data_IF_953988984953
#
_entry.id   IF_953988984953
#
_cell.length_a   1.000
_cell.length_b   1.000
_cell.length_c   1.000
_cell.angle_alpha   90.00
_cell.angle_beta   90.00
_cell.angle_gamma   90.00
#
_symmetry.space_group_name_H-M   'P 1'
#
loop_
_entity.id
_entity.type
_entity.pdbx_description
1 polymer ?
#
# COMPACT_ATOMS: atom_id res chain seq x y z
N UNK A 1 37.35 -6.81 -18.79
CA UNK A 1 36.05 -6.43 -18.95
C UNK A 1 35.14 -5.74 -17.79
N UNK A 2 35.77 -4.53 -17.50
CA UNK A 2 34.91 -4.03 -17.00
C UNK A 2 33.55 -3.22 -17.17
N UNK A 3 32.61 -3.79 -16.32
CA UNK A 3 30.95 -3.03 -16.52
C UNK A 3 31.64 -2.30 -15.41
N UNK A 4 31.49 -1.17 -15.05
CA UNK A 4 31.11 -0.41 -14.15
C UNK A 4 29.42 -0.41 -13.45
N UNK A 5 29.40 -0.98 -12.10
CA UNK A 5 28.37 -1.92 -12.40
C UNK A 5 27.46 -0.52 -11.20
N UNK A 6 26.43 0.13 -11.63
CA UNK A 6 26.09 1.82 -11.24
C UNK A 6 25.16 0.88 -9.55
N UNK A 7 24.64 1.47 -9.33
CA UNK A 7 23.37 1.16 -7.86
C UNK A 7 22.25 0.86 -8.57
N UNK A 8 21.83 1.63 -9.61
CA UNK A 8 20.70 1.14 -10.57
C UNK A 8 20.71 -0.55 -10.45
N UNK A 9 21.77 -0.84 -10.95
CA UNK A 9 22.26 -2.20 -11.14
C UNK A 9 21.39 -3.54 -10.41
N UNK A 10 22.02 -2.65 -9.05
CA UNK A 10 21.90 -3.83 -7.61
C UNK A 10 20.60 -3.62 -7.48
N UNK A 11 19.91 -2.72 -7.57
CA UNK A 11 18.34 -2.81 -6.78
C UNK A 11 17.37 -3.53 -7.76
N UNK A 12 17.98 -3.50 -9.06
CA UNK A 12 17.42 -4.18 -10.21
C UNK A 12 17.40 -5.53 -9.90
N UNK A 13 18.43 -6.13 -9.63
CA UNK A 13 18.58 -7.65 -9.11
C UNK A 13 17.95 -8.09 -7.50
N UNK A 14 17.79 -7.48 -6.80
CA UNK A 14 18.62 -7.46 -5.25
C UNK A 14 16.59 -7.28 -4.89
N UNK A 15 15.80 -6.13 -5.27
CA UNK A 15 14.65 -6.16 -5.41
C UNK A 15 13.86 -7.30 -5.54
N UNK A 16 13.92 -8.18 -6.57
CA UNK A 16 12.75 -9.15 -7.01
C UNK A 16 13.35 -10.52 -6.19
N UNK A 17 14.75 -10.67 -5.78
CA UNK A 17 14.81 -11.50 -4.81
C UNK A 17 14.80 -11.23 -3.50
N UNK A 18 14.51 -10.20 -3.06
CA UNK A 18 14.06 -9.64 -1.29
C UNK A 18 12.55 -9.85 -1.08
N UNK A 19 11.52 -9.36 -2.44
CA UNK A 19 10.58 -9.94 -2.81
C UNK A 19 9.90 -11.36 -2.11
N UNK A 20 10.53 -12.20 -3.41
CA UNK A 20 10.94 -13.48 -3.65
C UNK A 20 10.96 -14.26 -2.16
N UNK A 21 12.19 -13.99 -2.08
CA UNK A 21 12.65 -13.98 -0.39
C UNK A 21 11.45 -13.67 0.72
N UNK A 22 11.06 -12.87 1.23
CA UNK A 22 10.26 -12.47 1.47
C UNK A 22 8.91 -12.86 1.27
N UNK A 23 8.24 -13.19 0.28
CA UNK A 23 7.17 -13.66 0.16
C UNK A 23 7.48 -15.48 0.28
N UNK A 24 8.11 -15.75 0.22
CA UNK A 24 9.17 -17.33 0.65
C UNK A 24 9.27 -17.60 1.86
N UNK A 25 9.50 -16.45 3.05
CA UNK A 25 9.64 -16.74 4.25
C UNK A 25 7.80 -16.53 4.49
N UNK A 26 7.29 -15.27 4.08
CA UNK A 26 5.77 -15.19 4.81
C UNK A 26 5.02 -16.87 4.08
N UNK A 27 5.54 -17.46 2.81
CA UNK A 27 4.72 -19.01 2.34
C UNK A 27 5.21 -19.77 3.46
N UNK A 28 6.14 -20.09 3.50
CA UNK A 28 7.03 -21.55 4.20
C UNK A 28 6.64 -21.64 5.85
N UNK A 29 5.93 -19.96 6.77
CA UNK A 29 5.31 -20.20 7.76
C UNK A 29 3.94 -20.68 7.58
N UNK A 30 3.48 -21.37 6.67
CA UNK A 30 2.22 -21.60 6.26
C UNK A 30 1.79 -22.78 5.54
N UNK A 31 2.86 -23.97 5.77
CA UNK A 31 2.97 -25.23 5.68
C UNK A 31 3.01 -25.82 6.87
N UNK A 32 2.55 -27.58 6.48
CA UNK A 32 2.34 -28.04 8.26
C UNK A 32 3.66 -28.44 8.34
N UNK A 33 4.75 -28.43 7.43
CA UNK A 33 6.24 -28.30 8.17
C UNK A 33 6.57 -26.83 8.44
N UNK A 34 6.19 -25.98 8.33
CA UNK A 34 6.19 -24.54 8.86
C UNK A 34 5.38 -24.30 10.74
N UNK A 35 4.40 -24.97 10.18
CA UNK A 35 3.68 -25.60 12.03
C UNK A 35 4.78 -26.34 12.96
N UNK A 36 5.08 -27.25 11.72
CA UNK A 36 6.51 -28.09 13.08
C UNK A 36 7.65 -27.33 13.40
N UNK A 37 7.62 -26.40 12.41
CA UNK A 37 9.02 -25.77 12.49
C UNK A 37 8.53 -24.21 13.61
N UNK A 38 7.68 -23.62 13.81
CA UNK A 38 7.11 -22.99 14.73
C UNK A 38 7.10 -23.25 15.69
N UNK A 39 6.84 -24.80 16.57
CA UNK A 39 6.28 -25.02 18.06
C UNK A 39 8.04 -24.93 18.93
N UNK A 40 9.25 -24.41 18.36
CA UNK A 40 10.37 -24.26 18.91
C UNK A 40 11.27 -22.85 17.90
N UNK A 41 12.09 -22.53 18.10
CA UNK A 41 12.53 -21.00 18.25
C UNK A 41 12.95 -20.51 17.13
N UNK A 42 12.88 -20.63 15.92
CA UNK A 42 13.03 -20.86 14.10
C UNK A 42 12.87 -18.85 14.13
N UNK A 43 12.00 -18.09 14.59
CA UNK A 43 11.61 -16.59 14.71
C UNK A 43 12.82 -16.13 15.75
N UNK A 44 13.16 -16.52 16.53
CA UNK A 44 14.76 -16.55 17.39
C UNK A 44 15.71 -16.68 17.02
N UNK A 45 15.80 -17.31 15.94
CA UNK A 45 17.16 -17.82 15.02
C UNK A 45 17.00 -17.01 13.27
N UNK A 46 16.08 -16.75 13.22
CA UNK A 46 15.58 -15.75 11.17
C UNK A 46 15.53 -14.77 11.66
N UNK A 47 15.22 -14.22 12.76
CA UNK A 47 15.15 -12.45 13.00
C UNK A 47 16.61 -12.17 13.31
N UNK A 48 17.84 -12.58 14.44
CA UNK A 48 18.68 -12.48 14.63
C UNK A 48 20.00 -13.07 13.27
N UNK A 49 19.22 -13.76 12.27
CA UNK A 49 20.34 -13.99 11.11
C UNK A 49 19.57 -13.19 10.05
N UNK A 50 18.57 -12.48 10.02
CA UNK A 50 18.45 -11.36 9.11
C UNK A 50 19.44 -10.43 9.47
N UNK A 51 19.17 -9.94 10.60
CA UNK A 51 20.02 -9.29 11.24
C UNK A 51 21.51 -9.46 11.18
N UNK A 52 21.55 -10.28 11.53
CA UNK A 52 23.59 -10.51 10.87
C UNK A 52 23.71 -10.83 9.68
N UNK A 53 22.84 -11.03 8.85
CA UNK A 53 23.01 -11.23 7.45
C UNK A 53 23.12 -10.04 6.95
N UNK A 54 21.73 -8.87 7.13
CA UNK A 54 21.72 -7.66 6.82
C UNK A 54 23.17 -6.50 7.79
N UNK A 55 23.34 -7.36 8.46
CA UNK A 55 24.67 -6.20 9.30
C UNK A 55 25.79 -6.85 8.65
N UNK A 56 25.94 -8.11 7.87
CA UNK A 56 26.97 -8.33 7.20
C UNK A 56 26.98 -8.22 6.01
N UNK A 57 26.34 -7.65 5.57
CA UNK A 57 26.16 -6.93 4.29
C UNK A 57 26.26 -5.69 4.60
N UNK A 58 25.85 -4.54 5.84
CA UNK A 58 26.24 -3.69 5.84
C UNK A 58 28.21 -3.36 6.15
N UNK A 59 28.70 -4.39 6.71
CA UNK A 59 29.87 -3.83 7.06
C UNK A 59 30.57 -4.39 5.29
N UNK A 60 30.29 -5.35 4.79
CA UNK A 60 30.78 -5.49 3.50
C UNK A 60 30.57 -4.54 2.25
N UNK A 61 29.67 -3.16 2.57
CA UNK A 61 28.82 -2.71 2.08
C UNK A 61 29.93 -1.43 2.49
N UNK A 62 29.82 -1.26 3.87
CA UNK A 62 30.81 -0.13 4.50
C UNK A 62 32.36 -0.05 4.12
N UNK A 63 32.91 -1.24 4.09
CA UNK A 63 34.01 -1.39 3.00
C UNK A 63 34.14 -1.03 1.82
N UNK A 64 33.20 -0.08 0.47
CA UNK A 64 32.83 0.26 -0.47
C UNK A 64 33.23 2.08 -0.85
N UNK A 65 33.59 2.58 0.40
CA UNK A 65 33.72 4.04 0.43
C UNK A 65 32.61 4.48 -0.52
N UNK A 66 31.66 4.09 -1.48
CA UNK A 66 30.69 4.91 -1.69
C UNK A 66 29.60 5.28 -0.47
N UNK A 67 29.46 6.69 0.09
CA UNK A 67 28.87 7.48 0.75
C UNK A 67 27.14 7.40 0.38
N UNK A 68 26.62 6.90 -0.83
CA UNK A 68 25.58 6.87 -1.33
C UNK A 68 24.81 5.27 -1.24
N UNK A 69 25.77 4.60 -1.40
CA UNK A 69 25.36 3.35 -1.31
C UNK A 69 25.29 2.88 0.09
N UNK A 70 26.85 3.30 1.02
CA UNK A 70 26.55 3.21 2.39
C UNK A 70 25.11 4.06 3.09
N UNK A 71 24.49 4.73 2.49
CA UNK A 71 23.57 5.53 2.79
C UNK A 71 22.47 4.59 2.42
N UNK A 72 22.07 4.40 1.29
CA UNK A 72 20.88 3.52 0.85
C UNK A 72 20.68 2.33 1.52
N UNK A 73 21.88 1.47 1.58
CA UNK A 73 21.90 0.02 2.71
C UNK A 73 21.37 0.13 4.04
N UNK A 74 22.49 1.28 4.79
CA UNK A 74 22.37 1.73 6.09
C UNK A 74 20.88 1.89 6.18
N UNK A 75 20.33 2.84 5.23
CA UNK A 75 18.89 3.34 5.93
C UNK A 75 17.96 2.45 5.77
N UNK A 76 17.88 1.52 4.41
CA UNK A 76 16.72 0.85 4.17
C UNK A 76 17.07 -0.31 5.80
N UNK A 77 18.34 -1.07 5.71
CA UNK A 77 18.84 -1.66 7.31
C UNK A 77 18.48 -1.58 8.24
N UNK A 78 19.06 -0.12 8.94
CA UNK A 78 18.84 0.44 10.24
C UNK A 78 17.26 0.44 10.21
N UNK A 79 16.46 1.37 8.94
CA UNK A 79 14.57 1.09 9.23
C UNK A 79 14.49 0.27 9.41
N UNK A 80 14.55 -0.98 8.50
CA UNK A 80 13.80 -2.41 8.58
C UNK A 80 14.38 -3.37 9.63
N UNK A 81 15.30 -2.90 10.15
CA UNK A 81 15.61 -3.78 11.30
C UNK A 81 15.25 -3.34 12.56
N UNK A 82 14.87 -2.05 12.79
CA UNK A 82 14.46 -1.27 13.96
C UNK A 82 13.13 -1.07 13.59
N UNK A 83 12.40 -1.90 13.09
CA UNK A 83 10.69 -1.36 12.48
C UNK A 83 10.88 -3.00 13.00
N UNK A 84 11.32 -3.78 12.47
CA UNK A 84 11.08 -5.50 12.58
C UNK A 84 11.36 -5.80 14.28
N UNK A 85 12.56 -5.39 14.60
CA UNK A 85 13.26 -5.41 16.30
C UNK A 85 12.01 -5.16 17.05
N UNK A 86 11.50 -3.77 16.78
CA UNK A 86 10.86 -3.00 18.34
C UNK A 86 9.60 -3.44 17.70
N UNK A 87 8.73 -3.83 16.74
CA UNK A 87 7.49 -4.63 16.55
C UNK A 87 7.47 -6.00 17.08
N UNK A 88 8.54 -6.81 16.91
CA UNK A 88 8.40 -8.05 17.36
C UNK A 88 8.65 -7.71 19.04
N UNK A 89 9.60 -6.65 19.61
CA UNK A 89 10.11 -6.76 21.03
C UNK A 89 8.60 -6.18 21.77
N UNK A 90 8.20 -5.54 20.56
CA UNK A 90 6.27 -4.98 21.49
C UNK A 90 5.77 -5.89 21.19
N UNK A 91 5.67 -6.93 20.45
CA UNK A 91 4.82 -8.01 20.26
C UNK A 91 5.13 -9.31 21.28
N UNK A 92 6.05 -9.30 21.59
CA UNK A 92 6.82 -10.15 22.77
C UNK A 92 6.29 -9.62 24.18
N UNK A 93 6.32 -8.40 24.41
CA UNK A 93 5.87 -7.66 25.76
C UNK A 93 4.69 -8.07 26.15
N UNK A 94 3.92 -7.63 25.00
CA UNK A 94 2.31 -7.85 24.37
C UNK A 94 1.99 -9.40 24.66
N UNK A 95 2.54 -10.03 23.54
CA UNK A 95 1.64 -11.43 23.83
C UNK A 95 2.38 -12.27 25.22
N UNK A 96 3.47 -11.97 25.90
CA UNK A 96 4.00 -12.47 27.12
C UNK A 96 3.03 -11.71 28.04
N UNK A 97 2.24 -11.39 28.26
CA UNK A 97 1.11 -10.46 29.27
C UNK A 97 1.65 -9.36 29.92
N UNK A 98 2.43 -8.95 29.70
CA UNK A 98 2.93 -7.42 30.25
C UNK A 98 2.08 -6.22 29.91
N UNK A 99 1.22 -6.70 29.03
CA UNK A 99 0.47 -5.44 28.65
C UNK A 99 -1.13 -6.22 28.56
N UNK A 100 -1.22 -6.73 29.54
CA UNK A 100 -2.75 -7.71 29.66
C UNK A 100 -4.02 -7.64 30.14
N UNK A 101 -4.41 -6.06 29.83
CA UNK A 101 -5.44 -5.65 29.84
C UNK A 101 -6.83 -5.57 28.66
N UNK A 102 -6.74 -6.18 28.14
CA UNK A 102 -7.76 -6.67 27.16
C UNK A 102 -7.86 -5.57 25.92
N UNK A 103 -8.87 -4.64 25.73
CA UNK A 103 -8.92 -3.94 24.58
C UNK A 103 -7.84 -2.35 25.09
N UNK A 104 -7.49 -2.18 26.26
CA UNK A 104 -6.46 -1.47 26.55
C UNK A 104 -5.14 -1.61 26.12
N UNK A 105 -4.76 -2.93 26.52
CA UNK A 105 -3.30 -3.61 26.15
C UNK A 105 -3.29 -3.64 24.59
N UNK A 106 -4.38 -3.51 23.80
CA UNK A 106 -4.15 -3.62 22.16
C UNK A 106 -4.36 -1.92 22.28
N UNK A 107 -4.72 -1.44 22.56
CA UNK A 107 -4.26 -0.06 22.40
C UNK A 107 -2.81 0.51 22.53
N UNK A 108 -2.47 0.02 23.63
CA UNK A 108 -1.48 0.62 23.72
C UNK A 108 -0.28 -0.11 22.99
N UNK A 109 -0.45 -1.16 23.01
CA UNK A 109 0.20 -1.85 21.72
C UNK A 109 0.62 -1.02 20.50
N UNK A 110 -0.44 -0.50 19.78
CA UNK A 110 -0.96 0.61 18.76
C UNK A 110 -0.09 1.51 19.08
N UNK A 111 -0.13 2.15 20.15
CA UNK A 111 -0.04 3.74 20.53
C UNK A 111 1.59 3.56 20.37
N UNK A 112 1.82 2.91 21.12
CA UNK A 112 3.29 2.67 21.49
C UNK A 112 4.26 2.13 20.50
N UNK A 113 3.72 1.16 19.46
CA UNK A 113 4.49 0.90 18.39
C UNK A 113 4.51 1.62 17.68
N UNK A 114 3.51 2.65 17.10
CA UNK A 114 3.26 3.99 16.22
C UNK A 114 4.79 4.98 16.81
N UNK A 115 4.27 5.45 18.10
CA UNK A 115 5.13 6.24 18.70
C UNK A 115 6.73 5.90 18.81
N UNK A 116 6.91 4.24 19.06
CA UNK A 116 8.60 4.04 18.55
C UNK A 116 8.89 4.35 17.30
N UNK A 117 8.07 3.71 16.69
CA UNK A 117 8.32 3.91 14.98
C UNK A 117 8.72 5.23 14.22
N UNK A 118 7.48 6.52 14.78
CA UNK A 118 7.73 7.71 14.80
C UNK A 118 9.26 8.14 15.37
N UNK A 119 9.01 8.05 16.50
CA UNK A 119 11.03 8.15 17.39
C UNK A 119 12.20 7.68 16.65
N UNK A 120 12.17 6.62 16.34
CA UNK A 120 12.98 5.59 14.94
C UNK A 120 13.59 6.09 13.87
N UNK A 121 12.41 6.73 13.54
CA UNK A 121 12.45 7.58 11.91
C UNK A 121 12.68 8.76 11.92
N UNK A 122 12.75 9.53 12.86
CA UNK A 122 13.26 10.85 13.64
C UNK A 122 14.85 10.63 13.71
N UNK A 123 15.13 9.91 14.77
CA UNK A 123 16.52 8.92 15.01
C UNK A 123 17.22 9.00 13.47
N UNK A 124 16.63 8.21 12.29
CA UNK A 124 17.26 7.86 11.11
C UNK A 124 17.34 9.24 10.24
N UNK A 125 16.30 10.27 10.43
CA UNK A 125 16.75 11.50 10.17
C UNK A 125 18.14 12.14 10.53
N UNK A 126 18.16 12.29 11.62
CA UNK A 126 19.53 13.27 12.48
C UNK A 126 20.62 12.46 12.24
N UNK A 127 20.66 10.79 11.53
CA UNK A 127 21.97 10.32 11.23
C UNK A 127 21.99 10.90 9.67
N UNK A 128 20.82 10.86 8.81
CA UNK A 128 21.08 11.09 7.34
C UNK A 128 21.26 12.03 6.69
N UNK A 129 20.92 13.37 7.68
CA UNK A 129 20.98 14.28 7.38
C UNK A 129 22.78 14.89 7.76
N UNK A 130 23.10 14.09 8.17
CA UNK A 130 24.81 14.69 8.45
C UNK A 130 25.48 13.89 6.94
N UNK A 131 25.06 12.47 7.14
CA UNK A 131 26.14 11.92 6.34
C UNK A 131 26.02 12.12 4.22
N UNK A 132 24.69 12.60 4.54
CA UNK A 132 24.35 12.95 3.43
C UNK A 132 24.45 14.60 2.77
N UNK A 133 25.02 14.86 3.69
CA UNK A 133 25.79 16.39 3.44
C UNK A 133 26.28 16.60 2.00
N UNK A 134 26.20 17.75 0.90
CA UNK A 134 26.66 17.96 -0.16
C UNK A 134 25.87 16.82 -1.19
N UNK A 135 24.84 15.98 -0.94
CA UNK A 135 23.96 15.45 -1.72
C UNK A 135 22.68 16.74 -2.55
N UNK A 136 22.47 16.61 -3.78
CA UNK A 136 21.77 17.54 -3.87
C UNK A 136 20.41 17.70 -3.55
N UNK A 137 18.99 18.12 -3.54
CA UNK A 137 18.14 18.60 -2.33
C UNK A 137 16.71 18.68 -3.51
N UNK A 138 15.49 18.16 -2.91
CA UNK A 138 14.73 18.06 -3.68
C UNK A 138 12.98 18.08 -2.39
N UNK A 139 12.01 19.07 -2.75
CA UNK A 139 11.16 18.52 -1.63
C UNK A 139 10.58 16.99 -1.32
N UNK A 140 11.09 17.36 0.12
CA UNK A 140 10.65 16.47 0.96
C UNK A 140 11.77 15.00 1.24
N UNK A 141 12.82 15.38 -0.22
CA UNK A 141 14.25 14.72 0.03
C UNK A 141 15.50 15.47 -0.49
N UNK A 142 16.10 14.04 -0.46
CA UNK A 142 17.69 14.21 -1.21
C UNK A 142 17.48 13.66 -2.77
N UNK A 143 18.62 14.03 -3.91
CA UNK A 143 18.37 13.62 -5.19
C UNK A 143 19.96 13.00 -5.07
N UNK A 144 19.79 12.03 -6.21
CA UNK A 144 21.18 11.79 -6.84
C UNK A 144 21.22 11.24 -8.20
N UNK A 145 21.80 11.59 -8.94
CA UNK A 145 21.28 11.60 -10.77
C UNK A 145 22.77 10.86 -11.15
N UNK A 146 22.31 9.54 -11.26
CA UNK A 146 23.75 8.81 -11.78
C UNK A 146 23.85 8.61 -13.14
N UNK A 147 25.23 9.68 -13.80
CA UNK A 147 24.82 9.14 -15.85
C UNK A 147 26.00 8.01 -16.17
N UNK A 148 25.62 7.55 -17.30
CA UNK A 148 25.96 6.61 -17.63
C UNK A 148 26.02 4.79 -17.23
N UNK A 149 24.78 5.15 -16.84
CA UNK A 149 23.97 3.49 -15.70
C UNK A 149 22.65 3.11 -16.36
N UNK A 150 22.03 2.08 -16.29
CA UNK A 150 20.67 1.86 -16.92
C UNK A 150 19.62 2.41 -16.63
N UNK A 151 18.66 2.71 -17.24
CA UNK A 151 17.26 4.45 -16.97
C UNK A 151 16.57 3.65 -16.16
N UNK A 152 16.32 5.12 -15.09
CA UNK A 152 15.31 4.08 -14.19
C UNK A 152 15.42 5.20 -12.93
N UNK A 153 14.13 5.10 -11.69
CA UNK A 153 14.02 5.72 -10.85
C UNK A 153 13.93 5.68 -9.78
N UNK A 154 13.97 5.90 -8.46
CA UNK A 154 13.57 4.84 -7.76
C UNK A 154 13.72 5.86 -6.34
N UNK A 155 12.57 5.55 -5.51
CA UNK A 155 12.67 6.74 -4.39
C UNK A 155 12.09 5.83 -2.81
N UNK A 156 13.28 5.80 -2.17
CA UNK A 156 13.31 5.11 -0.81
C UNK A 156 13.08 6.24 0.41
N UNK A 157 12.17 5.87 1.39
CA UNK A 157 12.36 6.32 2.62
C UNK A 157 13.58 6.06 3.43
N UNK A 158 14.12 7.49 4.17
CA UNK A 158 15.42 7.46 5.04
C UNK A 158 14.53 8.19 6.13
N UNK A 159 13.74 7.71 7.39
CA UNK A 159 12.80 8.67 8.10
C UNK A 159 12.08 8.88 7.56
N UNK A 160 11.72 10.82 8.05
CA UNK A 160 10.58 11.05 7.40
C UNK A 160 10.94 11.73 6.41
N UNK A 161 12.32 11.73 5.74
CA UNK A 161 12.95 11.76 4.31
C UNK A 161 12.64 11.01 3.33
N UNK A 162 12.82 11.77 2.17
CA UNK A 162 13.24 10.30 1.04
C UNK A 162 14.62 10.69 0.38
N UNK A 163 14.98 9.62 -0.14
CA UNK A 163 16.10 9.78 -1.29
C UNK A 163 15.90 9.22 -2.33
N UNK A 164 15.70 10.30 -3.35
CA UNK A 164 15.53 10.02 -5.12
C UNK A 164 16.89 9.61 -5.71
N UNK A 165 16.63 8.43 -6.17
CA UNK A 165 17.76 7.68 -7.37
C UNK A 165 17.08 8.25 -8.56
N UNK A 166 18.64 8.35 -9.12
CA UNK A 166 17.60 8.55 -10.96
C UNK A 166 18.88 7.74 -11.80
N UNK A 167 19.11 7.18 -12.59
CA UNK A 167 19.64 6.42 -13.71
C UNK A 167 19.61 6.90 -15.11
N UNK A 168 20.37 7.35 -15.73
CA UNK A 168 20.48 7.47 -17.63
C UNK A 168 20.91 8.13 -17.97
N UNK A 169 20.67 8.80 -19.38
CA UNK A 169 21.32 9.86 -19.95
C UNK A 169 20.70 10.54 -20.73
N UNK A 170 19.85 10.58 -21.30
CA UNK A 170 19.01 11.61 -22.41
C UNK A 170 17.62 12.13 -21.45
N UNK A 171 18.46 13.78 -21.32
CA UNK A 171 17.89 14.65 -20.60
C UNK A 171 16.32 14.64 -20.70
N UNK A 172 15.72 14.16 -21.70
CA UNK A 172 13.99 14.13 -21.48
C UNK A 172 13.55 13.12 -20.80
N UNK A 173 14.11 12.54 -21.05
CA UNK A 173 13.55 10.99 -20.00
C UNK A 173 14.39 11.40 -18.70
N UNK A 174 15.04 11.62 -18.19
CA UNK A 174 15.92 11.78 -16.90
C UNK A 174 14.90 13.30 -16.12
N UNK A 175 14.55 14.18 -17.36
CA UNK A 175 13.39 14.90 -16.48
C UNK A 175 11.92 14.33 -16.12
N UNK A 176 11.32 13.45 -16.90
CA UNK A 176 10.56 13.00 -16.77
C UNK A 176 10.70 11.92 -15.48
N UNK A 177 11.47 10.92 -14.97
CA UNK A 177 11.85 10.55 -14.21
C UNK A 177 12.46 11.07 -13.21
N UNK A 178 12.85 12.23 -12.79
CA UNK A 178 12.81 12.97 -12.10
C UNK A 178 11.34 13.41 -11.65
N UNK A 179 10.85 14.45 -12.50
CA UNK A 179 9.67 15.04 -12.25
C UNK A 179 8.42 13.81 -10.99
N UNK A 180 8.42 12.17 -11.65
CA UNK A 180 7.53 11.35 -10.97
C UNK A 180 8.40 10.83 -9.45
N UNK A 181 9.91 11.07 -9.15
CA UNK A 181 10.40 10.55 -8.21
C UNK A 181 10.48 11.59 -6.94
N UNK A 182 10.55 12.68 -7.60
CA UNK A 182 10.05 13.63 -6.65
C UNK A 182 9.26 14.35 -6.21
N UNK A 183 8.05 14.18 -6.79
CA UNK A 183 6.57 13.84 -6.42
C UNK A 183 6.38 12.68 -5.52
N UNK A 184 7.33 11.28 -5.20
CA UNK A 184 7.12 10.36 -4.40
C UNK A 184 7.55 11.56 -3.10
N UNK A 185 8.47 11.88 -3.26
CA UNK A 185 9.60 12.42 -2.25
C UNK A 185 9.02 13.48 -1.63
N UNK A 186 8.01 14.60 -2.35
CA UNK A 186 7.61 15.26 -1.94
C UNK A 186 6.32 15.23 -0.87
N UNK A 187 5.37 14.11 -1.57
CA UNK A 187 4.40 13.34 -0.40
C UNK A 187 4.42 12.58 -0.08
N UNK A 188 6.11 11.83 0.47
CA UNK A 188 6.21 11.23 1.23
C UNK A 188 5.17 9.78 1.25
N UNK A 189 5.81 9.71 -0.05
CA UNK A 189 4.87 7.84 -0.61
C UNK A 189 5.78 6.96 0.30
N UNK A 190 7.23 6.81 0.14
CA UNK A 190 7.70 6.00 0.81
C UNK A 190 7.21 5.57 2.67
N UNK A 191 7.32 6.96 3.21
CA UNK A 191 6.80 7.01 4.46
C UNK A 191 5.17 6.13 4.95
N UNK A 192 3.74 6.61 4.00
CA UNK A 192 3.02 6.32 3.82
C UNK A 192 2.87 4.37 3.96
N UNK A 193 4.01 4.25 2.60
CA UNK A 193 4.00 2.60 2.29
C UNK A 193 4.65 1.77 3.86
N UNK A 194 5.65 2.79 4.49
CA UNK A 194 5.43 2.49 5.72
C UNK A 194 4.93 2.15 6.90
N UNK A 195 4.06 3.16 6.81
CA UNK A 195 3.13 3.22 7.60
C UNK A 195 1.82 2.34 7.46
N UNK A 196 1.22 1.93 6.40
CA UNK A 196 0.54 1.06 6.35
C UNK A 196 1.20 -0.42 6.14
N UNK A 197 2.62 -0.72 5.86
CA UNK A 197 2.92 -1.75 6.19
C UNK A 197 2.89 -2.11 7.83
N UNK A 198 3.32 -1.02 8.70
CA UNK A 198 3.42 -1.31 10.35
C UNK A 198 1.81 -1.51 10.84
N UNK A 199 0.68 -0.92 10.08
CA UNK A 199 -0.92 -1.08 10.33
C UNK A 199 -1.04 -2.53 10.27
N UNK A 200 -0.91 -3.25 9.15
CA UNK A 200 -0.73 -4.51 8.79
C UNK A 200 -0.07 -5.58 9.49
N UNK A 201 1.38 -4.77 10.19
CA UNK A 201 1.89 -5.77 11.39
C UNK A 201 1.33 -5.85 11.91
N UNK A 202 1.28 -5.16 12.72
CA UNK A 202 0.25 -4.53 14.06
C UNK A 202 -1.17 -5.64 14.44
N UNK A 203 -1.99 -5.16 13.12
CA UNK A 203 -3.72 -5.80 12.64
C UNK A 203 -3.41 -7.47 12.91
N UNK A 204 -1.84 -7.76 12.28
CA UNK A 204 -1.52 -9.20 12.60
C UNK A 204 -0.80 -9.55 13.80
N UNK A 205 -0.43 -9.37 14.48
CA UNK A 205 -0.01 -9.43 15.80
C UNK A 205 -1.50 -9.32 16.60
N UNK A 206 -2.22 -8.28 16.81
CA UNK A 206 -3.37 -8.82 17.12
C UNK A 206 -4.76 -9.69 16.82
N UNK A 207 -4.35 -10.27 15.83
CA UNK A 207 -5.11 -11.35 15.32
C UNK A 207 -4.34 -12.62 15.65
N UNK A 208 -3.16 -12.50 15.82
CA UNK A 208 -2.36 -13.91 16.64
C UNK A 208 -2.44 -14.30 18.02
N UNK A 209 -2.58 -12.79 18.93
CA UNK A 209 -2.40 -13.09 20.25
C UNK A 209 -4.51 -13.76 20.69
N UNK A 210 -5.59 -13.21 19.54
CA UNK A 210 -6.35 -13.46 19.80
C UNK A 210 -6.47 -14.97 19.45
N UNK A 211 -5.74 -15.65 18.89
CA UNK A 211 -6.11 -17.15 18.40
C UNK A 211 -6.92 -16.89 17.22
N UNK A 212 -6.64 -15.97 16.70
CA UNK A 212 -7.69 -16.07 15.29
C UNK A 212 -6.67 -16.61 13.94
N UNK A 213 -5.34 -16.50 14.21
CA UNK A 213 -4.73 -16.68 13.03
C UNK A 213 -5.29 -18.75 12.51
N UNK A 214 -5.41 -19.40 13.44
CA UNK A 214 -6.03 -20.81 12.91
C UNK A 214 -7.54 -20.41 12.58
N UNK A 215 -8.21 -19.45 12.28
CA UNK A 215 -9.30 -19.18 11.64
C UNK A 215 -9.37 -18.67 10.45
N UNK A 216 -10.26 -19.26 9.41
CA UNK A 216 -10.89 -18.44 8.19
C UNK A 216 -10.66 -16.92 7.79
N UNK A 217 -10.64 -16.72 9.42
CA UNK A 217 -10.47 -14.94 9.24
C UNK A 217 -9.17 -14.70 9.21
N UNK A 218 -7.77 -14.92 9.79
CA UNK A 218 -6.97 -14.76 9.14
C UNK A 218 -6.22 -14.83 7.65
N UNK A 219 -6.25 -15.75 6.86
CA UNK A 219 -6.20 -15.87 5.45
C UNK A 219 -7.14 -14.37 4.82
N UNK A 220 -8.17 -14.46 5.21
CA UNK A 220 -9.31 -13.34 4.35
C UNK A 220 -9.16 -12.11 4.52
N UNK A 221 -8.14 -11.71 5.83
CA UNK A 221 -7.64 -10.26 6.29
C UNK A 221 -6.35 -10.21 6.01
N UNK A 222 -5.76 -11.55 5.84
CA UNK A 222 -4.35 -11.19 4.85
C UNK A 222 -4.50 -10.34 3.42
N UNK A 223 -4.95 -11.64 2.91
CA UNK A 223 -5.37 -11.15 1.50
C UNK A 223 -6.55 -9.40 1.46
N UNK A 224 -7.28 -9.49 1.94
CA UNK A 224 -7.49 -7.60 1.93
C UNK A 224 -6.56 -6.86 2.35
N UNK A 225 -5.38 -7.28 3.04
CA UNK A 225 -4.57 -6.25 3.01
C UNK A 225 -3.52 -5.91 2.45
N UNK A 226 -3.63 -7.75 1.29
CA UNK A 226 -2.32 -7.65 0.37
C UNK A 226 -3.23 -7.14 -0.92
N UNK A 227 -4.03 -6.83 -1.15
CA UNK A 227 -4.86 -6.24 -2.31
C UNK A 227 -5.04 -5.41 -2.06
N UNK A 228 -5.20 -4.57 -0.75
CA UNK A 228 -5.41 -2.92 -0.40
C UNK A 228 -3.82 -2.36 -0.17
N UNK A 229 -2.71 -3.19 -0.48
CA UNK A 229 -1.70 -2.95 -0.73
C UNK A 229 -1.62 -2.00 -2.32
N UNK A 230 -1.48 -3.79 -2.87
CA UNK A 230 -1.10 -3.00 -3.77
C UNK A 230 -2.01 -2.28 -4.97
N UNK A 231 -3.14 -1.98 -4.35
CA UNK A 231 -4.34 -1.13 -5.00
C UNK A 231 -3.65 0.28 -4.23
N UNK A 232 -3.04 0.53 -2.94
CA UNK A 232 -2.34 1.64 -2.27
C UNK A 232 -1.21 1.83 -3.35
N UNK A 233 -0.60 1.27 -3.26
CA UNK A 233 0.84 1.47 -4.51
C UNK A 233 0.59 2.08 -5.53
N UNK A 234 -0.79 1.47 -6.64
CA UNK A 234 -1.18 1.91 -7.76
C UNK A 234 -1.35 2.92 -7.67
N UNK A 235 -2.47 3.69 -6.39
CA UNK A 235 -2.65 4.91 -6.83
C UNK A 235 -1.55 6.06 -6.03
N UNK A 236 -0.64 5.15 -5.14
CA UNK A 236 0.47 6.07 -5.51
C UNK A 236 1.39 6.32 -6.67
N UNK A 237 1.38 5.99 -7.57
CA UNK A 237 2.36 5.78 -8.98
C UNK A 237 1.61 6.57 -10.12
N UNK A 238 -0.24 5.96 -10.17
CA UNK A 238 -0.75 7.31 -10.81
C UNK A 238 -0.69 8.69 -10.30
N UNK A 239 -0.72 8.70 -9.44
CA UNK A 239 -0.56 10.38 -8.37
C UNK A 239 0.91 11.63 -8.82
N UNK A 240 1.58 10.05 -8.97
CA UNK A 240 3.10 10.64 -9.36
C UNK A 240 3.02 10.73 -10.86
N UNK A 241 2.11 9.89 -11.65
CA UNK A 241 2.47 9.84 -13.00
C UNK A 241 1.31 11.69 -13.62
N UNK A 242 0.65 11.43 -12.96
CA UNK A 242 -0.55 12.90 -13.01
C UNK A 242 -0.18 14.02 -12.79
N UNK A 243 1.37 13.47 -11.67
CA UNK A 243 2.02 15.03 -11.18
C UNK A 243 2.77 15.52 -12.49
N UNK A 244 3.34 14.22 -13.34
CA UNK A 244 4.17 14.27 -14.30
C UNK A 244 3.45 14.73 -15.57
N UNK A 245 1.95 14.48 -15.57
CA UNK A 245 1.55 14.86 -16.95
C UNK A 245 0.98 16.61 -16.41
N UNK A 246 0.94 17.14 -15.35
CA UNK A 246 0.86 18.31 -15.25
C UNK A 246 1.60 19.40 -15.85
N UNK A 247 3.13 19.01 -15.46
CA UNK A 247 4.36 19.73 -15.47
C UNK A 247 4.22 19.68 -17.11
N UNK A 248 4.58 18.32 -17.84
CA UNK A 248 5.26 17.91 -19.29
C UNK A 248 3.52 17.99 -20.24
N UNK A 249 2.64 17.72 -19.64
CA UNK A 249 1.35 18.20 -20.71
C UNK A 249 1.95 16.87 -21.76
N UNK A 250 1.02 16.47 -22.93
CA UNK A 250 1.60 15.41 -23.96
C UNK A 250 2.81 14.95 -24.31
N UNK A 251 3.57 15.69 -23.59
CA UNK A 251 5.42 15.17 -23.69
C UNK A 251 5.62 13.91 -22.68
N UNK A 252 4.73 14.12 -21.87
CA UNK A 252 5.04 13.04 -20.83
C UNK A 252 4.68 11.81 -21.20
N UNK A 253 3.84 11.53 -21.99
CA UNK A 253 3.13 10.33 -22.66
C UNK A 253 4.86 9.09 -23.62
N UNK A 254 5.20 10.63 -24.53
CA UNK A 254 6.37 10.39 -25.02
C UNK A 254 7.41 10.18 -24.56
N UNK A 255 7.72 10.77 -23.65
CA UNK A 255 8.91 10.65 -22.58
C UNK A 255 8.86 8.95 -21.94
N UNK A 256 7.34 8.56 -21.65
CA UNK A 256 7.42 7.37 -20.79
C UNK A 256 7.51 6.07 -22.19
N UNK A 257 7.33 6.45 -23.36
CA UNK A 257 7.26 5.19 -24.44
C UNK A 257 8.71 5.36 -24.71
N UNK A 258 9.71 6.43 -24.58
CA UNK A 258 11.13 6.47 -24.72
C UNK A 258 11.69 6.06 -23.64
N UNK A 259 11.00 5.90 -22.50
CA UNK A 259 11.92 5.42 -21.13
C UNK A 259 11.40 4.04 -21.06
N UNK A 260 10.34 3.29 -21.18
CA UNK A 260 10.19 2.01 -21.57
C UNK A 260 10.97 1.35 -22.74
N UNK A 261 11.11 2.18 -23.82
CA UNK A 261 11.96 1.16 -24.94
C UNK A 261 13.22 1.32 -24.59
N UNK A 262 14.38 2.74 -23.78
CA UNK A 262 15.03 2.52 -23.17
C UNK A 262 15.59 1.21 -22.37
N UNK A 263 14.22 1.27 -21.28
CA UNK A 263 14.38 0.43 -19.92
C UNK A 263 14.20 -1.34 -20.58
N UNK A 264 13.23 -1.37 -21.24
CA UNK A 264 12.46 -2.87 -21.45
C UNK A 264 12.52 -3.68 -22.76
N UNK A 265 12.95 -2.78 -23.84
CA UNK A 265 12.60 -3.27 -25.27
C UNK A 265 11.49 -2.41 -25.69
N UNK A 266 10.44 -2.33 -24.79
CA UNK A 266 9.04 -2.14 -25.45
C UNK A 266 8.68 -0.68 -25.32
N UNK A 267 7.16 -0.24 -25.65
CA UNK A 267 7.06 0.90 -26.35
C UNK A 267 5.58 1.38 -25.09
N UNK A 268 4.67 -0.59 -24.99
CA UNK A 268 3.78 0.28 -24.38
C UNK A 268 3.61 -0.21 -22.79
N UNK A 269 2.92 0.07 -22.09
CA UNK A 269 3.08 -0.14 -20.28
C UNK A 269 2.63 -1.18 -19.79
N UNK A 270 1.97 -2.13 -20.91
CA UNK A 270 0.71 -3.39 -20.87
C UNK A 270 1.95 -4.54 -21.35
N UNK A 271 2.88 -4.16 -22.06
CA UNK A 271 3.94 -5.23 -22.32
C UNK A 271 5.63 -5.22 -21.92
N UNK A 272 4.98 -3.82 -20.70
CA UNK A 272 6.46 -3.98 -19.80
C UNK A 272 6.57 -5.06 -18.73
N UNK A 273 7.95 -5.55 -18.02
CA UNK A 273 7.70 -6.83 -17.12
C UNK A 273 6.52 -7.04 -16.40
N UNK A 274 6.08 -8.10 -15.90
CA UNK A 274 5.31 -8.09 -14.95
C UNK A 274 5.59 -7.51 -13.49
N UNK A 275 6.57 -7.71 -12.85
CA UNK A 275 7.09 -6.57 -11.92
C UNK A 275 6.55 -5.02 -11.56
N UNK A 276 6.76 -4.50 -12.69
CA UNK A 276 6.37 -2.92 -13.07
C UNK A 276 5.44 -2.76 -13.51
N UNK A 277 3.91 -4.05 -13.91
CA UNK A 277 3.02 -3.75 -13.87
C UNK A 277 2.03 -4.24 -12.99
N UNK A 278 2.70 -4.70 -12.25
CA UNK A 278 2.54 -4.89 -10.50
C UNK A 278 2.19 -4.13 -9.66
N UNK A 279 3.33 -3.18 -9.47
CA UNK A 279 2.94 -1.70 -8.65
C UNK A 279 2.71 -0.77 -9.14
N UNK A 280 2.32 -0.81 -10.75
CA UNK A 280 2.37 0.39 -11.57
C UNK A 280 0.89 -0.06 -12.54
N UNK A 281 -0.09 0.67 -12.25
CA UNK A 281 -1.39 0.50 -13.39
C UNK A 281 -1.45 0.27 -14.76
N UNK A 282 -1.66 -0.71 -15.09
CA UNK A 282 -1.49 -1.44 -16.96
C UNK A 282 -1.70 -0.01 -17.79
N UNK A 283 -2.29 0.77 -17.10
CA UNK A 283 -3.46 1.89 -17.93
C UNK A 283 -2.71 3.31 -17.88
N UNK A 284 -1.31 3.24 -17.70
CA UNK A 284 -0.58 4.86 -16.95
C UNK A 284 -0.39 5.44 -18.74
N UNK A 285 -0.28 4.90 -19.38
CA UNK A 285 -1.04 5.56 -20.91
C UNK A 285 -2.53 6.91 -20.71
N UNK A 286 -3.57 6.30 -19.90
CA UNK A 286 -4.27 7.21 -19.43
C UNK A 286 -4.56 8.16 -18.89
N UNK A 287 -3.28 8.39 -17.09
CA UNK A 287 -2.68 9.61 -16.56
C UNK A 287 -1.93 10.65 -17.55
N UNK A 288 -1.30 9.60 -18.05
CA UNK A 288 -0.29 10.42 -18.81
C UNK A 288 -0.53 10.86 -20.28
N UNK A 289 -2.02 11.09 -20.65
CA UNK A 289 -2.72 11.31 -21.69
C UNK A 289 -3.68 12.75 -21.87
N UNK A 290 -4.30 12.34 -20.56
CA UNK A 290 -5.47 13.03 -20.49
C UNK A 290 -5.35 13.54 -18.72
N UNK A 291 -4.32 13.54 -18.11
CA UNK A 291 -4.17 13.84 -16.33
C UNK A 291 -5.21 13.06 -15.79
N UNK A 292 -5.93 11.87 -16.02
CA UNK A 292 -6.89 11.29 -15.21
C UNK A 292 -6.61 10.07 -14.68
N UNK A 293 -5.77 10.57 -12.73
CA UNK A 293 -5.19 9.79 -12.18
C UNK A 293 -5.55 7.87 -12.10
N UNK A 294 -7.56 8.10 -11.63
CA UNK A 294 -8.13 6.90 -11.41
C UNK A 294 -8.56 6.26 -12.23
N UNK A 295 -8.77 6.90 -13.63
CA UNK A 295 -8.93 6.21 -15.42
C UNK A 295 -8.16 4.95 -15.18
N UNK A 296 -6.75 4.94 -14.92
CA UNK A 296 -5.69 4.40 -15.27
C UNK A 296 -5.97 2.86 -14.48
N UNK A 297 -6.70 3.20 -13.63
CA UNK A 297 -7.22 1.66 -12.41
C UNK A 297 -7.72 0.64 -13.41
N UNK A 298 -7.81 -0.83 -12.64
CA UNK A 298 -8.66 -1.93 -13.94
C UNK A 298 -9.93 -1.52 -12.80
N UNK A 299 -11.55 -1.60 -13.46
CA UNK A 299 -12.40 -1.90 -13.28
C UNK A 299 -13.43 -2.64 -11.81
N UNK A 300 -12.50 -3.36 -11.67
CA UNK A 300 -12.62 -4.59 -10.23
C UNK A 300 -11.38 -4.01 -9.55
N UNK A 301 -10.60 -3.32 -9.69
CA UNK A 301 -9.53 -2.95 -8.67
C UNK A 301 -10.11 -2.71 -7.41
N UNK A 302 -10.86 -1.51 -7.26
CA UNK A 302 -11.50 -1.13 -5.75
C UNK A 302 -12.33 -1.88 -5.09
N UNK A 303 -13.76 -2.28 -5.75
CA UNK A 303 -14.50 -3.63 -6.06
C UNK A 303 -13.46 -4.78 -5.29
N UNK A 304 -12.94 -5.21 -5.41
CA UNK A 304 -12.56 -6.27 -4.94
C UNK A 304 -11.68 -6.27 -3.93
N UNK A 305 -11.16 -5.08 -3.44
CA UNK A 305 -10.64 -4.78 -2.39
C UNK A 305 -11.32 -4.82 -1.37
N UNK A 306 -12.65 -3.53 -1.42
CA UNK A 306 -13.86 -3.28 -1.02
C UNK A 306 -14.47 -4.83 -0.19
N UNK A 307 -14.67 -5.31 -1.81
CA UNK A 307 -15.24 -6.85 -1.19
C UNK A 307 -14.28 -7.59 -0.26
N UNK A 308 -13.07 -7.55 -0.18
CA UNK A 308 -12.26 -8.72 0.67
C UNK A 308 -12.58 -8.04 2.16
N UNK A 309 -12.20 -6.60 1.97
CA UNK A 309 -12.34 -6.03 3.23
C UNK A 309 -13.39 -6.36 3.98
N UNK A 310 -14.48 -6.04 3.59
CA UNK A 310 -16.16 -6.38 3.85
C UNK A 310 -15.98 -7.81 4.34
N UNK A 311 -15.45 -8.79 3.67
CA UNK A 311 -15.65 -10.19 3.86
C UNK A 311 -14.74 -10.44 5.26
N UNK A 312 -13.70 -9.74 5.25
CA UNK A 312 -13.02 -10.34 6.76
C UNK A 312 -13.74 -9.25 7.62
N UNK A 313 -14.42 -8.63 7.62
CA UNK A 313 -15.09 -8.15 8.67
C UNK A 313 -16.25 -8.90 8.69
N UNK A 314 -16.92 -9.23 8.24
CA UNK A 314 -18.23 -10.26 8.28
C UNK A 314 -17.29 -11.47 8.49
N UNK A 315 -16.51 -12.18 8.39
CA UNK A 315 -15.82 -13.76 8.67
C UNK A 315 -15.14 -13.13 10.42
N UNK A 316 -14.09 -11.95 10.55
CA UNK A 316 -14.69 -11.89 11.68
C UNK A 316 -16.11 -11.92 13.00
N UNK A 317 -16.79 -11.31 12.32
CA UNK A 317 -17.86 -11.46 13.34
C UNK A 317 -18.81 -12.90 13.18
N UNK A 318 -18.41 -13.44 12.16
CA UNK A 318 -19.25 -14.71 12.37
C UNK A 318 -18.21 -15.62 12.43
N UNK A 319 -16.98 -16.07 13.16
CA UNK A 319 -15.65 -16.90 13.14
C UNK A 319 -16.34 -18.24 14.01
N UNK A 320 -17.54 -17.70 14.63
CA UNK A 320 -17.95 -18.68 15.58
C UNK A 320 -18.70 -19.90 15.02
N UNK A 321 -19.48 -19.72 13.81
CA UNK A 321 -20.33 -20.57 13.29
C UNK A 321 -19.30 -22.13 12.87
N UNK A 322 -19.73 -22.56 12.45
CA UNK A 322 -19.34 -24.11 11.77
C UNK A 322 -18.21 -23.92 10.74
N UNK A 323 -17.20 -24.11 10.83
CA UNK A 323 -16.10 -23.63 9.48
C UNK A 323 -17.04 -24.42 7.94
N UNK A 324 -17.95 -25.18 7.89
CA UNK A 324 -18.36 -25.42 6.47
C UNK A 324 -19.31 -24.60 6.02
N UNK A 325 -19.84 -24.17 6.65
CA UNK A 325 -21.33 -22.75 6.45
C UNK A 325 -20.43 -21.81 5.88
N UNK A 326 -19.27 -21.85 6.66
CA UNK A 326 -18.37 -20.29 6.09
C UNK A 326 -17.69 -20.49 5.07
N UNK A 327 -17.65 -21.87 4.74
CA UNK A 327 -16.47 -22.47 3.15
C UNK A 327 -17.48 -22.13 2.40
N UNK A 328 -19.12 -22.92 2.66
CA UNK A 328 -19.76 -22.74 1.84
C UNK A 328 -20.34 -20.88 1.36
N UNK A 329 -20.58 -20.33 2.19
CA UNK A 329 -21.33 -19.39 2.16
C UNK A 329 -20.33 -18.10 1.83
N UNK A 330 -19.26 -17.91 2.19
CA UNK A 330 -18.06 -17.27 1.63
C UNK A 330 -18.40 -16.86 0.41
N UNK A 331 -17.85 -17.61 -0.93
CA UNK A 331 -17.79 -17.46 -1.98
C UNK A 331 -19.23 -16.17 -2.62
N UNK A 332 -20.18 -17.06 -1.95
CA UNK A 332 -21.39 -16.19 -2.49
C UNK A 332 -21.75 -14.76 -1.74
N UNK A 333 -21.22 -14.62 -0.85
CA UNK A 333 -21.23 -13.28 0.47
C UNK A 333 -20.12 -12.59 -0.38
N UNK A 334 -19.20 -12.49 -0.81
CA UNK A 334 -18.10 -12.18 -1.47
C UNK A 334 -18.48 -11.66 -2.95
N UNK A 335 -19.12 -12.78 -3.93
CA UNK A 335 -19.28 -12.59 -5.07
C UNK A 335 -20.81 -11.30 -4.67
N UNK A 336 -21.55 -11.62 -3.93
CA UNK A 336 -22.44 -10.58 -3.61
C UNK A 336 -21.77 -9.32 -3.06
N UNK A 337 -21.05 -8.96 -2.28
CA UNK A 337 -20.39 -7.81 -2.29
C UNK A 337 -19.55 -6.74 -3.64
N UNK A 338 -19.52 -8.07 -4.32
CA UNK A 338 -18.49 -7.45 -5.33
C UNK A 338 -19.30 -6.64 -6.28
N UNK A 339 -20.45 -7.68 -6.86
CA UNK A 339 -22.18 -7.21 -7.46
C UNK A 339 -22.34 -5.96 -7.18
N UNK A 340 -22.53 -6.04 -6.03
CA UNK A 340 -22.89 -4.70 -4.92
C UNK A 340 -22.30 -3.64 -4.99
N UNK A 341 -20.91 -3.71 -4.85
CA UNK A 341 -19.83 -2.83 -5.02
C UNK A 341 -20.02 -1.72 -6.94
N UNK A 342 -20.08 -2.64 -7.75
CA UNK A 342 -19.96 -2.63 -9.32
C UNK A 342 -21.28 -1.99 -9.33
N UNK A 343 -22.10 -2.71 -9.10
CA UNK A 343 -23.73 -1.82 -9.32
C UNK A 343 -23.87 -0.34 -8.81
N UNK A 344 -23.85 -0.05 -7.36
CA UNK A 344 -23.40 1.06 -6.84
C UNK A 344 -22.57 2.21 -7.55
N UNK A 345 -21.31 1.42 -7.94
CA UNK A 345 -20.55 2.47 -8.92
C UNK A 345 -21.58 3.33 -10.10
N UNK A 346 -22.01 2.39 -10.68
CA UNK A 346 -23.01 2.41 -11.97
C UNK A 346 -23.81 3.42 -11.39
N UNK A 347 -25.08 2.98 -10.64
CA UNK A 347 -26.31 3.68 -9.95
C UNK A 347 -25.46 5.53 -9.73
N UNK A 348 -24.31 5.60 -9.13
CA UNK A 348 -23.79 6.63 -8.77
C UNK A 348 -23.09 7.65 -9.49
N UNK A 349 -22.80 7.02 -11.15
CA UNK A 349 -22.18 7.52 -12.07
C UNK A 349 -22.84 8.89 -12.80
N UNK A 350 -23.73 9.04 -12.95
CA UNK A 350 -24.54 10.44 -13.36
C UNK A 350 -24.08 11.33 -12.61
N UNK A 351 -24.65 11.04 -11.14
CA UNK A 351 -24.02 11.84 -10.10
C UNK A 351 -22.56 12.43 -10.10
N UNK A 352 -21.62 11.53 -10.46
CA UNK A 352 -20.31 11.68 -10.04
C UNK A 352 -19.62 12.66 -11.29
N UNK A 353 -20.70 12.32 -12.23
CA UNK A 353 -20.27 12.80 -13.86
C UNK A 353 -20.56 14.33 -13.91
N UNK A 354 -21.97 14.58 -13.03
CA UNK A 354 -21.97 16.16 -13.40
C UNK A 354 -21.66 16.60 -11.89
N UNK A 355 -20.96 16.28 -11.25
CA UNK A 355 -20.04 16.90 -10.09
C UNK A 355 -18.30 17.09 -10.19
N UNK A 356 -18.01 15.99 -11.14
CA UNK A 356 -16.42 15.80 -10.89
C UNK A 356 -15.76 15.37 -12.41
N UNK A 357 -17.10 14.67 -13.90
CA UNK A 357 -16.77 14.78 -14.89
C UNK A 357 -15.88 15.50 -16.07
N UNK A 358 -15.75 17.25 -15.70
CA UNK A 358 -15.19 17.76 -16.18
C UNK A 358 -12.98 17.56 -15.69
N UNK A 359 -13.00 16.97 -14.89
CA UNK A 359 -11.63 16.74 -14.47
C UNK A 359 -11.39 14.62 -14.87
N UNK A 360 -12.17 14.36 -15.31
CA UNK A 360 -11.97 13.01 -15.54
C UNK A 360 -12.39 12.00 -16.42
N UNK A 361 -12.08 11.29 -17.37
CA UNK A 361 -12.45 10.43 -18.38
C UNK A 361 -13.75 9.94 -18.07
N UNK A 362 -14.47 9.10 -18.72
CA UNK A 362 -15.86 8.43 -18.47
C UNK A 362 -15.21 7.46 -17.28
N UNK A 363 -13.92 6.78 -17.89
CA UNK A 363 -13.28 5.50 -16.99
C UNK A 363 -13.21 5.86 -15.35
N UNK A 364 -12.75 6.99 -15.34
CA UNK A 364 -11.89 7.74 -13.93
C UNK A 364 -13.30 7.84 -13.37
N UNK A 365 -14.49 8.64 -13.74
CA UNK A 365 -15.63 8.84 -13.26
C UNK A 365 -16.53 7.04 -12.99
N UNK A 366 -16.22 6.27 -13.09
CA UNK A 366 -16.59 4.77 -12.96
C UNK A 366 -15.54 4.27 -11.80
N UNK A 367 -14.67 4.52 -12.19
CA UNK A 367 -13.48 3.74 -10.88
C UNK A 367 -13.58 5.27 -9.59
N UNK A 368 -14.18 6.35 -9.96
CA UNK A 368 -14.66 7.48 -8.54
C UNK A 368 -15.93 6.83 -7.72
N UNK A 369 -16.68 6.45 -8.69
CA UNK A 369 -17.96 5.31 -8.08
C UNK A 369 -17.14 4.04 -7.31
N UNK A 370 -16.91 3.43 -7.73
CA UNK A 370 -16.40 2.25 -7.60
C UNK A 370 -15.14 2.52 -6.18
N UNK A 371 -14.51 3.28 -6.30
CA UNK A 371 -13.44 3.74 -5.14
C UNK A 371 -14.51 4.03 -3.80
N UNK A 372 -15.43 4.80 -3.67
CA UNK A 372 -16.39 5.88 -2.75
C UNK A 372 -17.31 4.21 -2.37
N UNK A 373 -18.32 3.84 -3.65
CA UNK A 373 -18.93 2.21 -3.57
C UNK A 373 -18.30 1.58 -2.24
N UNK A 374 -17.40 1.25 -2.96
CA UNK A 374 -16.63 -0.14 -1.64
C UNK A 374 -15.99 0.46 -0.47
N UNK A 375 -15.45 1.70 -0.24
CA UNK A 375 -15.43 2.32 1.11
C UNK A 375 -16.72 2.09 1.69
N UNK A 376 -17.73 2.54 1.19
CA UNK A 376 -19.16 3.02 1.89
C UNK A 376 -19.92 1.33 2.30
N UNK A 377 -19.30 0.68 1.27
CA UNK A 377 -19.89 -0.74 1.50
C UNK A 377 -18.97 -1.02 2.93
N UNK A 378 -18.09 -1.19 2.71
CA UNK A 378 -17.31 -1.40 4.02
C UNK A 378 -17.19 -1.06 5.14
N UNK A 379 -17.74 0.58 5.25
CA UNK A 379 -18.70 1.12 6.22
C UNK A 379 -19.61 0.46 6.70
N UNK A 380 -20.54 0.23 6.02
CA UNK A 380 -21.65 -0.47 6.14
C UNK A 380 -21.71 -2.00 7.31
N UNK A 381 -20.68 -2.84 6.41
CA UNK A 381 -20.57 -3.72 6.80
C UNK A 381 -19.61 -3.80 8.44
N UNK A 382 -18.77 -2.34 8.19
CA UNK A 382 -17.80 -2.33 9.93
C UNK A 382 -18.84 -2.09 10.67
N UNK A 383 -19.91 -0.82 10.47
CA UNK A 383 -21.13 -0.48 10.97
C UNK A 383 -21.96 -1.50 12.31
N UNK A 384 -22.60 -2.63 11.01
CA UNK A 384 -23.04 -3.52 12.20
C UNK A 384 -22.00 -4.35 12.73
N UNK A 385 -20.84 -4.34 12.58
CA UNK A 385 -19.83 -5.28 13.69
C UNK A 385 -19.19 -4.10 14.93
N UNK A 386 -19.06 -3.05 14.29
CA UNK A 386 -17.82 -2.15 15.48
C UNK A 386 -19.26 -1.04 15.98
N UNK A 387 -20.39 -0.62 15.26
CA UNK A 387 -20.43 1.03 15.60
C UNK A 387 -20.61 2.04 14.60
N UNK A 388 -21.92 3.05 14.98
CA UNK A 388 -21.69 3.70 13.43
C UNK A 388 -20.92 4.51 12.90
N UNK A 389 -19.77 4.98 13.82
CA UNK A 389 -18.16 5.89 13.60
C UNK A 389 -17.46 5.37 12.34
N UNK A 390 -17.71 4.19 12.07
CA UNK A 390 -17.00 3.76 10.93
C UNK A 390 -17.62 4.20 9.15
N UNK A 391 -18.59 5.10 9.64
CA UNK A 391 -19.01 5.90 8.27
C UNK A 391 -18.54 7.11 8.48
N UNK A 392 -18.18 7.64 9.58
CA UNK A 392 -17.38 9.14 9.56
C UNK A 392 -16.06 8.85 9.00
N UNK A 393 -15.48 7.85 9.21
CA UNK A 393 -13.75 7.80 9.28
C UNK A 393 -13.91 7.23 7.63
N UNK A 394 -14.76 6.13 7.41
CA UNK A 394 -14.73 6.39 5.76
C UNK A 394 -15.26 7.56 5.19
N UNK A 395 -16.11 8.59 4.85
CA UNK A 395 -16.35 9.50 4.38
C UNK A 395 -14.85 10.56 5.03
N UNK A 396 -14.28 10.54 5.77
CA UNK A 396 -12.77 11.31 6.32
C UNK A 396 -11.86 10.72 5.30
N UNK A 397 -12.45 9.56 5.21
CA UNK A 397 -10.66 8.77 4.00
C UNK A 397 -11.12 8.99 3.15
N UNK A 398 -12.38 9.06 2.12
CA UNK A 398 -12.94 9.25 1.13
C UNK A 398 -12.52 10.95 0.95
N UNK A 399 -12.86 12.42 1.74
CA UNK A 399 -12.40 13.36 1.63
C UNK A 399 -10.75 13.85 1.24
N UNK A 400 -10.52 12.61 1.98
CA UNK A 400 -8.93 12.67 1.53
C UNK A 400 -8.48 12.28 0.77
N UNK A 401 -8.91 10.95 0.16
CA UNK A 401 -8.87 10.65 -1.22
C UNK A 401 -8.84 11.28 -2.33
N UNK A 402 -9.87 11.80 -2.24
CA UNK A 402 -10.85 12.35 -3.16
C UNK A 402 -10.22 14.15 -3.17
N UNK A 403 -9.20 14.37 -2.67
CA UNK A 403 -8.69 15.86 -2.40
C UNK A 403 -7.35 15.67 -3.16
N UNK A 404 -6.74 14.59 -2.58
CA UNK A 404 -5.24 13.72 -3.98
C UNK A 404 -5.98 13.99 -5.33
N UNK A 405 -7.16 12.90 -5.58
CA UNK A 405 -7.70 12.94 -7.39
C UNK A 405 -8.08 14.30 -7.62
N UNK A 406 -8.72 15.56 -6.95
CA UNK A 406 -9.52 16.40 -7.71
C UNK A 406 -8.19 17.71 -7.42
N UNK A 407 -7.14 17.23 -6.72
CA UNK A 407 -6.48 18.46 -6.46
C UNK A 407 -7.10 19.47 -5.60
N UNK A 408 -8.28 19.33 -4.72
CA UNK A 408 -9.17 20.43 -4.12
C UNK A 408 -9.83 19.76 -2.83
N UNK A 409 -9.68 19.93 -1.84
CA UNK A 409 -10.04 19.76 -0.80
C UNK A 409 -11.45 20.15 -0.47
N UNK A 410 -12.23 21.16 -1.12
CA UNK A 410 -13.57 21.94 -1.22
C UNK A 410 -14.45 20.56 -2.45
N UNK A 411 -13.67 20.33 -3.24
CA UNK A 411 -14.38 19.61 -4.07
C UNK A 411 -14.42 18.08 -3.51
N UNK A 412 -13.61 17.77 -3.50
CA UNK A 412 -13.21 16.09 -2.13
C UNK A 412 -14.38 15.90 -1.29
N UNK A 413 -14.13 17.08 -0.46
CA UNK A 413 -15.63 16.91 0.77
C UNK A 413 -16.81 16.94 -0.11
N UNK A 414 -16.94 18.27 -0.77
CA UNK A 414 -17.94 18.18 -1.64
C UNK A 414 -18.97 17.00 -2.29
N UNK A 415 -17.87 16.40 -2.90
CA UNK A 415 -18.10 15.58 -3.73
C UNK A 415 -18.37 14.15 -2.63
N UNK A 416 -17.38 13.72 -1.55
CA UNK A 416 -17.99 13.04 -0.50
C UNK A 416 -19.51 13.28 0.02
N UNK A 417 -19.78 14.49 0.12
CA UNK A 417 -20.40 14.26 1.08
C UNK A 417 -22.08 14.53 0.38
N UNK A 418 -22.16 14.57 -1.60
CA UNK A 418 -22.82 14.50 -1.99
C UNK A 418 -23.46 13.21 -2.34
N UNK A 419 -22.05 12.31 -2.24
CA UNK A 419 -22.93 10.69 -2.61
C UNK A 419 -22.90 9.94 -1.54
N UNK A 420 -22.46 10.56 0.00
CA UNK A 420 -22.67 9.53 0.95
C UNK A 420 -23.98 9.28 0.96
N UNK A 421 -25.05 10.21 1.08
CA UNK A 421 -26.39 9.49 1.13
C UNK A 421 -26.85 8.74 0.15
N UNK A 422 -26.81 8.82 -0.99
CA UNK A 422 -26.75 7.95 -2.25
C UNK A 422 -26.18 6.46 -1.40
N UNK A 423 -25.44 6.45 -1.38
CA UNK A 423 -24.78 4.72 -0.63
C UNK A 423 -25.45 4.84 0.80
N UNK A 424 -25.63 5.58 1.57
CA UNK A 424 -26.44 5.13 3.01
C UNK A 424 -27.44 4.52 2.55
N UNK A 425 -28.22 4.76 1.98
CA UNK A 425 -30.12 5.22 1.65
C UNK A 425 -29.66 3.67 1.07
N UNK A 426 -28.76 3.47 0.01
CA UNK A 426 -28.60 1.76 -0.56
C UNK A 426 -28.55 1.21 0.34
N UNK A 427 -27.08 1.36 0.72
CA UNK A 427 -27.22 0.49 2.16
C UNK A 427 -28.22 0.23 2.64
N UNK A 428 -28.83 0.77 3.46
CA UNK A 428 -30.04 0.49 4.56
C UNK A 428 -30.64 -0.37 3.99
N UNK A 429 -31.75 0.20 3.34
CA UNK A 429 -32.07 -0.41 2.36
C UNK A 429 -32.21 -2.34 2.40
N UNK A 430 -30.78 -2.17 1.72
CA UNK A 430 -29.89 -3.54 1.45
C UNK A 430 -29.74 -4.73 3.16
N UNK A 431 -29.23 -3.51 4.34
CA UNK A 431 -29.09 -4.72 5.29
C UNK A 431 -30.39 -4.54 5.97
N UNK A 432 -31.70 -3.98 5.88
CA UNK A 432 -32.68 -3.97 6.31
C UNK A 432 -33.79 -5.12 5.28
N UNK A 433 -33.39 -5.69 4.16
CA UNK A 433 -34.09 -7.07 3.56
C UNK A 433 -33.18 -8.11 3.97
N UNK A 434 -31.78 -7.75 4.51
CA UNK A 434 -30.85 -9.08 4.82
C UNK A 434 -31.29 -9.67 6.07
N UNK A 435 -31.37 -8.07 7.30
CA UNK A 435 -32.10 -8.30 8.63
C UNK A 435 -33.55 -9.24 8.58
N UNK A 436 -34.41 -8.55 7.68
CA UNK A 436 -35.89 -10.06 7.26
C UNK A 436 -35.57 -11.29 7.30
N UNK A 437 -34.63 -11.68 6.71
CA UNK A 437 -34.10 -12.60 6.00
C UNK A 437 -33.15 -13.85 6.97
N UNK A 438 -32.84 -13.18 8.16
CA UNK A 438 -31.82 -13.78 9.07
C UNK A 438 -32.88 -14.89 10.12
N UNK A 439 -32.72 -16.09 9.99
CA UNK A 439 -33.41 -16.60 11.07
C UNK A 439 -33.43 -15.99 12.24
N UNK A 440 -34.56 -16.10 13.38
CA UNK A 440 -34.29 -15.28 14.88
C UNK A 440 -33.17 -15.78 15.55
N UNK A 441 -32.78 -15.24 16.16
CA UNK A 441 -31.35 -15.78 16.70
C UNK A 441 -32.45 -16.68 17.80
N UNK A 442 -31.57 -18.08 18.16
CA UNK A 442 -31.90 -18.75 19.29
C UNK A 442 -31.79 -17.95 20.59
N UNK A 443 -33.40 -18.10 21.46
CA UNK A 443 -33.28 -17.51 22.54
C UNK A 443 -32.39 -17.97 23.78
#
# INVERSE_FOLDING_TARGET
>A
MNSKRGITWYLDRLFPILLVAGAVIYVSGYTTLGQLLMEVPIVAYYVPGLVLAAARLYLSIKKTENKILSALFGGVFLTSVLLIGATWLLGELYIGGLLDVGDLGDFLYVAISVLVYLSLMKVVDIVYSRRLAGVGRVDGGYLHVERGVAYGGFTFGLGTKSFVLIGGEDPAVLEMIRLHEEYHAKNRHPMKLQLYLLAALLLTGIMIRHGIWNTPVYPTAVLALAVGFLVFIRALETAADAYTWRALGPAAYERLKAFLKLRYGVEEPRRAPLWSRLTHTSRRDITLTTGDPIGAHWRLEFPLAGALASLSIITCKYYLLPQDIIYITLPAVFASLLAFSISLAYVAKPLIRRLAGPAFTDRGVFNLGALSSSVYTTAAVAAVALGPWSHALASAFLAYAMRHYLNSWRRGVALTATVYPVYLALNTAIMSLLHEISPPQPV
#
